data_IF_420283965171
#
_entry.id   IF_420283965171
#
_cell.length_a   1.000
_cell.length_b   1.000
_cell.length_c   1.000
_cell.angle_alpha   90.00
_cell.angle_beta   90.00
_cell.angle_gamma   90.00
#
_symmetry.space_group_name_H-M   'P 1'
#
loop_
_entity.id
_entity.type
_entity.pdbx_description
1 polymer ?
#
# COMPACT_ATOMS: atom_id res chain seq x y z
N UNK A 1 -11.06 11.95 25.07
CA UNK A 1 -10.73 13.26 24.54
C UNK A 1 -10.33 13.12 23.21
N UNK A 2 -11.48 14.29 22.64
CA UNK A 2 -11.12 14.20 20.96
C UNK A 2 -10.24 14.93 20.86
N UNK A 3 -8.96 14.22 20.27
CA UNK A 3 -7.66 15.24 19.46
C UNK A 3 -8.92 16.26 18.38
N UNK A 4 -8.51 17.32 18.51
CA UNK A 4 -8.58 18.31 17.01
C UNK A 4 -7.47 18.14 16.28
N UNK A 5 -7.88 17.21 15.44
CA UNK A 5 -6.56 16.67 14.45
C UNK A 5 -6.46 17.57 13.69
N UNK A 6 -6.73 18.55 13.08
CA UNK A 6 -6.24 19.56 12.10
C UNK A 6 -7.16 18.31 10.64
N UNK A 7 -7.73 19.05 9.96
CA UNK A 7 -8.25 18.97 8.72
C UNK A 7 -6.79 18.46 7.76
N UNK A 8 -6.28 17.47 7.39
CA UNK A 8 -4.80 16.82 6.77
C UNK A 8 -5.61 16.55 5.00
N UNK A 9 -4.65 16.52 4.02
CA UNK A 9 -4.72 16.16 2.91
C UNK A 9 -3.85 14.77 2.87
N UNK A 10 -4.76 13.64 3.01
CA UNK A 10 -3.93 12.78 2.88
C UNK A 10 -3.60 12.17 1.58
N UNK A 11 -3.39 11.16 0.62
CA UNK A 11 -2.66 10.57 0.14
C UNK A 11 -3.41 8.96 -0.04
N UNK A 12 -3.61 8.08 -0.59
CA UNK A 12 -3.78 6.82 -0.74
C UNK A 12 -3.69 6.35 -2.19
N UNK A 13 -2.37 5.49 -2.30
CA UNK A 13 -1.70 4.63 -3.26
C UNK A 13 -3.04 3.65 -3.49
N UNK A 14 -3.16 3.26 -4.06
CA UNK A 14 -3.82 1.90 -4.56
C UNK A 14 -5.14 2.20 -3.62
N UNK A 15 -5.44 3.35 -3.48
CA UNK A 15 -7.08 3.79 -3.25
C UNK A 15 -8.55 3.34 -3.57
N UNK A 16 -8.29 2.66 -5.39
CA UNK A 16 -9.80 2.11 -5.46
C UNK A 16 -9.74 0.11 -5.28
N UNK A 17 -8.69 -0.11 -4.80
CA UNK A 17 -8.58 -1.63 -4.61
C UNK A 17 -9.27 -1.72 -3.06
N UNK A 18 -9.19 -3.39 -2.87
CA UNK A 18 -9.77 -3.47 -1.29
C UNK A 18 -9.57 -3.04 0.16
N UNK A 19 -8.47 -2.84 0.47
CA UNK A 19 -8.31 -2.30 1.72
C UNK A 19 -8.03 -0.65 1.54
N UNK A 20 -7.57 -0.34 0.42
CA UNK A 20 -7.57 1.27 -0.06
C UNK A 20 -9.26 2.20 -0.26
N UNK A 21 -9.92 1.31 -0.72
CA UNK A 21 -11.23 1.92 -0.66
C UNK A 21 -11.94 2.25 0.98
N UNK A 22 -11.87 0.92 1.57
CA UNK A 22 -12.36 1.44 3.32
C UNK A 22 -11.83 2.33 3.94
N UNK A 23 -10.13 2.48 3.51
CA UNK A 23 -9.51 3.76 4.16
C UNK A 23 -9.71 4.74 3.82
N UNK A 24 -9.85 5.14 2.44
CA UNK A 24 -10.37 5.92 1.78
C UNK A 24 -11.80 6.81 2.43
N UNK A 25 -13.07 5.75 2.62
CA UNK A 25 -14.19 5.87 2.99
C UNK A 25 -13.73 6.92 4.24
N UNK A 26 -13.20 5.86 5.69
CA UNK A 26 -12.89 6.03 6.82
C UNK A 26 -12.05 7.63 6.80
N UNK A 27 -11.20 7.41 6.15
CA UNK A 27 -10.85 9.34 6.11
C UNK A 27 -11.88 10.31 5.76
N UNK A 28 -12.41 9.93 5.12
CA UNK A 28 -13.86 11.02 4.67
C UNK A 28 -14.30 11.37 5.64
N UNK A 29 -15.17 10.14 6.17
CA UNK A 29 -15.58 10.27 7.43
C UNK A 29 -14.99 10.78 9.08
N UNK A 30 -13.52 10.75 9.27
CA UNK A 30 -13.17 11.22 10.31
C UNK A 30 -13.00 13.18 9.81
N UNK A 31 -13.38 13.05 8.81
CA UNK A 31 -13.35 14.68 7.93
C UNK A 31 -12.02 15.06 7.43
N UNK A 32 -11.05 14.47 6.80
CA UNK A 32 -9.67 14.53 5.75
C UNK A 32 -10.34 14.88 4.50
N UNK A 33 -9.19 15.36 3.89
CA UNK A 33 -9.37 16.09 2.41
C UNK A 33 -8.85 14.56 1.43
N UNK A 34 -9.04 13.87 0.91
CA UNK A 34 -8.76 12.82 0.57
C UNK A 34 -7.98 12.62 -0.62
N UNK A 35 -7.27 12.19 -1.37
CA UNK A 35 -6.85 12.13 -2.55
C UNK A 35 -6.26 10.24 -2.80
N UNK A 36 -6.86 9.80 -3.62
CA UNK A 36 -7.17 8.86 -4.14
C UNK A 36 -6.49 8.60 -5.38
N UNK A 37 -5.39 7.33 -5.78
CA UNK A 37 -4.28 7.30 -6.50
C UNK A 37 -4.38 6.14 -7.03
N UNK A 38 -4.74 5.84 -8.10
CA UNK A 38 -4.81 4.06 -8.53
C UNK A 38 -4.63 4.03 -10.04
N UNK A 39 -3.68 3.18 -10.74
CA UNK A 39 -4.28 3.21 -12.47
C UNK A 39 -5.17 1.98 -13.03
N UNK A 40 -6.13 1.75 -11.59
CA UNK A 40 -6.66 0.32 -12.34
C UNK A 40 -6.57 -0.85 -12.66
N UNK A 41 -5.22 -1.25 -12.33
CA UNK A 41 -4.30 -2.10 -12.61
C UNK A 41 -5.25 -3.59 -11.63
N UNK A 42 -5.54 -3.67 -10.16
CA UNK A 42 -6.34 -4.27 -10.19
C UNK A 42 -7.54 -3.93 -8.93
N UNK A 43 -7.38 -2.47 -8.93
CA UNK A 43 -8.60 -1.82 -8.32
C UNK A 43 -9.86 -1.33 -8.92
N UNK A 44 -10.90 -0.95 -8.93
CA UNK A 44 -12.21 -1.16 -9.46
C UNK A 44 -12.87 -0.10 -9.00
N UNK A 45 -12.98 0.59 -10.26
CA UNK A 45 -14.22 2.06 -9.88
C UNK A 45 -15.18 1.80 -8.77
N UNK A 46 -16.16 0.62 -9.05
CA UNK A 46 -17.36 0.61 -8.21
C UNK A 46 -16.78 0.63 -7.19
N UNK A 47 -15.69 0.50 -6.35
CA UNK A 47 -15.53 0.23 -4.99
C UNK A 47 -14.86 1.76 -4.36
N UNK A 48 -14.93 2.40 -4.65
CA UNK A 48 -14.71 4.14 -4.80
C UNK A 48 -15.92 5.30 -5.23
N UNK A 49 -16.81 4.83 -6.38
CA UNK A 49 -18.08 5.57 -7.07
C UNK A 49 -18.57 6.18 -5.86
N UNK A 50 -19.30 5.37 -4.90
CA UNK A 50 -20.10 6.42 -3.88
C UNK A 50 -19.03 7.34 -3.05
N UNK A 51 -17.79 7.56 -3.36
CA UNK A 51 -17.46 8.46 -2.58
C UNK A 51 -17.06 10.04 -3.70
N UNK A 52 -17.06 9.41 -4.80
CA UNK A 52 -16.70 10.48 -5.99
C UNK A 52 -17.46 11.96 -5.77
N UNK A 53 -18.69 12.17 -5.01
CA UNK A 53 -19.66 12.94 -5.58
C UNK A 53 -19.50 14.11 -3.74
N UNK A 54 -18.48 13.37 -3.11
CA UNK A 54 -17.90 13.86 -1.81
C UNK A 54 -16.65 15.21 -1.90
N UNK A 55 -17.17 16.22 -1.37
CA UNK A 55 -16.38 17.82 -1.83
C UNK A 55 -14.71 17.40 -1.60
N UNK A 56 -14.68 16.85 -0.22
CA UNK A 56 -13.50 16.63 0.20
C UNK A 56 -12.19 14.77 -0.30
N UNK A 57 -13.14 14.66 -1.49
CA UNK A 57 -12.42 13.45 -2.13
C UNK A 57 -12.07 13.42 -4.25
N UNK A 58 -10.69 13.57 -4.15
CA UNK A 58 -10.04 13.61 -5.49
C UNK A 58 -9.83 12.06 -5.73
N UNK A 59 -10.59 11.90 -7.12
CA UNK A 59 -9.52 10.49 -7.80
C UNK A 59 -8.82 11.01 -8.70
N UNK A 60 -7.05 10.75 -8.54
CA UNK A 60 -6.51 10.78 -9.67
C UNK A 60 -5.95 9.56 -10.10
N UNK A 61 -6.05 8.90 -11.89
CA UNK A 61 -5.61 8.50 -12.39
C UNK A 61 -3.76 8.19 -12.64
N UNK A 62 -3.57 7.44 -12.02
CA UNK A 62 -1.76 7.67 -11.89
C UNK A 62 -1.04 6.52 -11.52
N UNK A 63 0.00 6.11 -12.04
CA UNK A 63 0.92 4.62 -12.01
C UNK A 63 2.40 5.25 -10.94
N UNK A 64 2.39 4.83 -9.85
CA UNK A 64 3.36 5.29 -8.52
C UNK A 64 4.54 5.20 -9.43
N UNK A 65 4.73 4.33 -10.47
CA UNK A 65 6.08 4.55 -10.81
C UNK A 65 6.64 5.63 -12.05
N UNK A 66 5.71 6.27 -11.99
CA UNK A 66 5.98 7.24 -12.40
C UNK A 66 6.19 8.69 -11.01
N UNK A 67 7.15 10.00 -11.22
CA UNK A 67 6.58 10.56 -10.19
C UNK A 67 5.29 11.73 -10.35
N UNK A 68 4.83 11.92 -9.12
CA UNK A 68 4.09 12.58 -8.59
C UNK A 68 4.11 13.92 -8.05
N UNK A 69 3.65 15.24 -8.40
CA UNK A 69 3.76 16.23 -7.26
C UNK A 69 2.86 16.47 -6.91
N UNK A 70 2.05 16.34 -6.23
CA UNK A 70 1.15 17.12 -5.26
C UNK A 70 1.39 17.99 -3.46
N UNK A 71 0.48 18.17 -3.06
CA UNK A 71 1.21 18.88 -1.71
C UNK A 71 -0.19 18.08 -0.93
N UNK A 72 0.30 17.35 0.37
CA UNK A 72 -0.17 16.19 0.83
C UNK A 72 0.78 16.52 2.55
N UNK A 73 0.15 15.91 3.84
CA UNK A 73 0.36 15.79 5.32
C UNK A 73 0.55 14.18 5.14
N UNK A 74 -0.25 13.59 4.91
CA UNK A 74 -0.32 12.02 4.96
C UNK A 74 -0.14 11.25 3.73
N UNK A 75 0.65 9.83 3.44
CA UNK A 75 0.82 9.41 2.51
C UNK A 75 0.80 7.59 3.06
N UNK A 76 -0.48 7.11 2.54
CA UNK A 76 -1.21 5.60 2.78
C UNK A 76 -0.57 5.23 1.52
N UNK A 77 0.46 4.20 1.69
CA UNK A 77 0.96 3.16 0.46
C UNK A 77 0.99 2.13 0.33
N UNK A 78 -0.19 1.73 -0.92
CA UNK A 78 -0.74 0.34 -0.54
C UNK A 78 -0.96 -0.24 -1.88
N UNK A 79 -0.47 0.90 -3.18
CA UNK A 79 -0.39 0.45 -4.60
C UNK A 79 0.42 -1.05 -4.44
N UNK A 80 0.16 -2.26 -4.85
CA UNK A 80 1.14 -3.51 -5.40
C UNK A 80 -0.22 -4.13 -5.37
N UNK A 81 0.12 -5.09 -6.21
CA UNK A 81 -0.79 -6.16 -6.72
C UNK A 81 -0.47 -7.42 -5.19
N UNK A 82 -1.68 -7.39 -4.81
CA UNK A 82 -1.38 -8.58 -3.31
C UNK A 82 -2.12 -9.65 -3.64
N UNK A 83 -2.62 -10.43 -4.94
CA UNK A 83 -2.96 -11.79 -5.08
C UNK A 83 -1.87 -12.47 -5.85
N UNK A 84 -1.67 -13.80 -5.48
CA UNK A 84 -0.78 -14.19 -5.87
C UNK A 84 -0.64 -14.15 -7.80
N UNK A 85 -2.03 -14.93 -8.36
CA UNK A 85 -2.46 -14.40 -9.47
C UNK A 85 -1.95 -13.38 -10.59
N UNK A 86 -2.07 -11.98 -9.81
CA UNK A 86 -1.99 -10.72 -9.96
C UNK A 86 -0.48 -10.64 -10.37
N UNK A 87 0.12 -10.72 -8.89
CA UNK A 87 1.59 -10.77 -9.07
C UNK A 87 2.48 -11.33 -9.91
N UNK A 88 2.05 -12.54 -10.20
CA UNK A 88 3.03 -13.61 -10.66
C UNK A 88 2.57 -13.53 -12.21
N UNK A 89 1.22 -12.11 -12.56
CA UNK A 89 0.66 -12.43 -14.58
C UNK A 89 1.90 -11.39 -14.83
N UNK A 90 2.02 -10.06 -13.97
CA UNK A 90 3.50 -9.49 -14.67
C UNK A 90 4.62 -9.29 -13.56
N UNK A 91 5.50 -10.11 -13.42
CA UNK A 91 6.42 -10.13 -12.30
C UNK A 91 7.00 -9.17 -12.11
N UNK A 92 7.79 -8.38 -13.17
CA UNK A 92 8.15 -7.14 -13.70
C UNK A 92 7.70 -6.33 -13.07
N UNK A 93 6.53 -5.68 -13.72
CA UNK A 93 5.77 -4.62 -13.55
C UNK A 93 5.65 -4.52 -11.57
N UNK A 94 5.24 -5.90 -10.43
CA UNK A 94 5.01 -6.03 -9.55
C UNK A 94 6.50 -5.65 -8.98
N UNK A 95 7.57 -5.54 -9.39
CA UNK A 95 8.94 -5.32 -8.36
C UNK A 95 8.86 -4.09 -8.61
N UNK A 96 8.76 -3.33 -10.03
CA UNK A 96 8.61 -1.94 -10.11
C UNK A 96 7.80 -1.35 -9.40
N UNK A 97 6.27 -1.72 -9.15
CA UNK A 97 5.67 -0.87 -8.41
C UNK A 97 5.86 -1.06 -7.03
N UNK A 98 6.64 -2.19 -6.44
CA UNK A 98 6.96 -2.08 -5.10
C UNK A 98 8.43 -0.90 -4.90
N UNK A 99 9.26 -1.51 -5.38
CA UNK A 99 10.50 -0.40 -5.63
C UNK A 99 10.67 0.85 -6.11
N UNK A 100 10.26 1.02 -7.08
CA UNK A 100 10.37 2.13 -8.16
C UNK A 100 8.99 2.92 -7.74
N UNK A 101 8.09 2.70 -7.50
CA UNK A 101 6.94 3.32 -6.90
C UNK A 101 6.57 3.82 -5.54
N UNK A 102 7.85 2.73 -4.47
CA UNK A 102 8.03 3.61 -3.05
C UNK A 102 9.19 4.35 -3.12
N UNK A 103 10.17 4.07 -3.84
CA UNK A 103 11.49 5.46 -4.58
C UNK A 103 10.44 7.02 -4.74
N UNK A 104 9.45 6.81 -5.86
CA UNK A 104 8.69 7.99 -5.69
C UNK A 104 7.94 8.28 -4.66
N UNK A 105 6.99 7.59 -3.70
CA UNK A 105 6.39 8.19 -2.91
C UNK A 105 6.92 8.63 -1.62
N UNK A 106 8.35 8.04 -1.14
CA UNK A 106 9.26 8.23 -0.17
C UNK A 106 10.21 9.73 -0.64
N UNK A 107 10.06 10.00 -2.03
CA UNK A 107 10.49 11.13 -2.43
C UNK A 107 9.82 12.12 -1.98
N UNK A 108 8.21 12.13 -3.09
CA UNK A 108 7.28 13.01 -2.71
C UNK A 108 6.88 13.15 -0.90
N UNK A 109 7.13 12.00 -0.42
CA UNK A 109 6.98 12.07 1.57
C UNK A 109 8.34 13.51 1.79
N UNK A 110 9.04 13.11 1.35
CA UNK A 110 10.31 13.84 1.92
C UNK A 110 10.48 15.43 1.47
N UNK A 111 9.69 15.50 0.23
CA UNK A 111 9.91 16.95 -0.33
C UNK A 111 8.54 17.23 0.19
N UNK A 112 7.42 17.13 0.66
CA UNK A 112 6.11 17.72 1.01
C UNK A 112 6.46 17.72 2.64
N UNK A 113 7.05 16.65 3.75
CA UNK A 113 7.31 16.52 4.74
C UNK A 113 6.44 15.83 5.40
N UNK A 114 5.58 14.76 4.41
CA UNK A 114 4.77 14.20 4.74
C UNK A 114 4.84 13.12 5.76
N UNK A 115 4.20 12.50 7.03
CA UNK A 115 4.27 10.91 6.71
C UNK A 115 3.91 10.09 5.84
N UNK A 116 4.60 9.13 6.08
CA UNK A 116 4.32 7.82 4.89
C UNK A 116 3.98 6.48 5.52
N UNK A 117 3.34 5.54 5.68
CA UNK A 117 2.79 4.68 5.64
C UNK A 117 3.04 3.61 4.87
N UNK A 118 3.99 2.20 5.05
CA UNK A 118 3.92 1.31 3.64
C UNK A 118 2.92 0.57 4.39
N UNK A 119 2.29 -0.19 3.15
CA UNK A 119 1.18 -1.58 3.33
C UNK A 119 2.67 -2.81 2.93
N UNK A 120 3.15 -2.88 4.29
CA UNK A 120 4.23 -4.43 4.09
C UNK A 120 3.30 -5.86 3.98
N UNK A 121 3.65 -6.82 4.35
CA UNK A 121 3.04 -8.02 4.30
C UNK A 121 3.45 -9.40 5.19
N UNK A 122 2.90 -10.02 5.93
CA UNK A 122 3.91 -11.33 6.04
C UNK A 122 4.48 -12.32 5.31
N UNK A 123 4.37 -11.73 4.10
CA UNK A 123 5.18 -12.65 3.05
C UNK A 123 7.13 -12.37 3.13
N UNK A 124 7.25 -11.12 3.57
CA UNK A 124 8.31 -10.75 4.26
C UNK A 124 8.87 -12.07 4.81
N UNK A 125 8.24 -12.43 5.52
CA UNK A 125 8.98 -13.90 6.60
C UNK A 125 9.00 -15.51 5.21
N UNK A 126 8.43 -15.02 4.62
CA UNK A 126 8.60 -16.54 3.68
C UNK A 126 7.88 -17.64 3.95
N UNK A 127 8.70 -18.47 4.41
CA UNK A 127 8.78 -20.16 4.61
C UNK A 127 8.84 -19.88 6.05
N UNK A 128 8.95 -19.80 7.18
CA UNK A 128 9.15 -19.13 8.52
C UNK A 128 9.58 -20.62 9.38
N UNK A 129 10.23 -20.51 9.92
CA UNK A 129 10.98 -21.81 10.73
C UNK A 129 10.83 -21.48 12.05
N UNK A 130 9.88 -20.36 12.51
CA UNK A 130 9.73 -19.96 14.26
C UNK A 130 8.33 -19.81 13.70
N UNK A 131 7.49 -20.16 15.31
CA UNK A 131 5.94 -19.90 15.39
C UNK A 131 5.76 -19.38 16.90
N UNK A 132 5.03 -17.96 17.07
CA UNK A 132 4.44 -17.13 15.88
C UNK A 132 5.91 -16.33 15.57
N UNK A 133 5.56 -15.75 14.29
CA UNK A 133 6.17 -14.53 13.69
C UNK A 133 6.58 -13.43 14.36
N UNK A 134 7.43 -13.15 14.87
CA UNK A 134 7.58 -11.72 15.40
C UNK A 134 8.43 -10.97 14.67
N UNK A 135 8.11 -9.33 14.82
CA UNK A 135 8.76 -8.20 13.94
C UNK A 135 10.21 -8.70 13.84
N UNK A 136 10.89 -9.10 15.22
CA UNK A 136 12.28 -9.54 14.88
C UNK A 136 12.95 -10.16 14.11
N UNK A 137 12.23 -11.15 13.21
CA UNK A 137 12.22 -12.23 13.17
C UNK A 137 12.39 -11.78 11.24
N UNK A 138 13.76 -12.12 10.42
CA UNK A 138 14.33 -11.66 9.46
C UNK A 138 13.58 -12.59 8.44
N UNK A 139 12.94 -13.70 8.60
CA UNK A 139 12.41 -14.30 7.37
C UNK A 139 13.12 -15.46 6.63
N UNK A 140 12.58 -16.60 5.98
CA UNK A 140 13.34 -17.66 5.11
C UNK A 140 12.75 -17.55 3.67
N UNK A 141 13.28 -16.70 3.05
CA UNK A 141 12.69 -16.25 1.73
C UNK A 141 13.71 -16.64 0.89
N UNK A 142 12.85 -17.32 -0.52
CA UNK A 142 13.49 -17.46 -1.81
C UNK A 142 13.98 -16.54 -2.58
N UNK A 143 14.99 -15.56 -3.01
CA UNK A 143 14.75 -14.43 -3.57
C UNK A 143 14.90 -14.93 -5.26
N UNK A 144 14.75 -15.73 -6.15
CA UNK A 144 15.04 -16.59 -7.23
C UNK A 144 13.66 -17.18 -7.44
N UNK A 145 12.83 -17.47 -6.67
CA UNK A 145 11.20 -18.44 -6.41
C UNK A 145 10.37 -17.39 -7.69
N UNK A 146 9.10 -17.78 -7.46
CA UNK A 146 8.37 -17.75 -8.46
C UNK A 146 7.40 -16.56 -7.96
N UNK A 147 7.55 -16.41 -6.71
CA UNK A 147 6.83 -15.28 -5.46
C UNK A 147 7.75 -14.22 -5.52
N UNK A 148 9.07 -13.85 -5.60
CA UNK A 148 10.01 -13.40 -4.97
C UNK A 148 10.04 -11.91 -5.85
N UNK A 149 9.15 -11.96 -6.82
CA UNK A 149 8.79 -11.10 -7.44
C UNK A 149 8.38 -9.61 -6.72
N UNK A 150 7.14 -10.43 -5.48
CA UNK A 150 6.48 -10.07 -4.61
C UNK A 150 7.07 -10.10 -3.38
N UNK A 151 7.47 -11.04 -2.97
CA UNK A 151 8.35 -10.95 -1.44
C UNK A 151 9.57 -10.25 -1.29
N UNK A 152 10.46 -10.26 -2.32
CA UNK A 152 11.77 -9.74 -2.51
C UNK A 152 11.33 -8.02 -2.82
N UNK A 153 10.36 -7.62 -3.70
CA UNK A 153 9.90 -5.94 -3.74
C UNK A 153 9.29 -5.53 -2.83
N UNK A 154 8.52 -6.17 -1.68
CA UNK A 154 8.34 -6.12 -0.25
C UNK A 154 9.38 -5.78 0.79
N UNK A 155 9.82 -6.51 1.05
CA UNK A 155 11.08 -6.71 1.74
C UNK A 155 12.36 -5.65 0.99
N UNK A 156 12.58 -5.22 0.23
CA UNK A 156 13.34 -3.90 -0.27
C UNK A 156 12.42 -2.85 -0.64
N UNK A 157 11.35 -2.46 -0.07
CA UNK A 157 10.50 -1.57 0.00
C UNK A 157 11.04 -1.34 1.64
N UNK A 158 11.05 -2.38 2.33
CA UNK A 158 10.80 -1.78 4.03
C UNK A 158 12.38 -1.14 4.35
N UNK A 159 13.36 -1.95 3.54
CA UNK A 159 14.55 -1.49 3.28
C UNK A 159 14.71 0.25 2.89
N UNK A 160 14.64 0.43 1.97
CA UNK A 160 14.08 1.62 1.21
C UNK A 160 13.13 2.85 2.66
N UNK A 161 12.61 2.36 2.86
CA UNK A 161 11.83 2.95 4.10
C UNK A 161 12.81 3.51 5.19
N UNK A 162 13.05 2.21 5.85
CA UNK A 162 14.36 2.85 6.98
C UNK A 162 15.52 3.63 6.44
N UNK A 163 15.64 3.51 4.97
CA UNK A 163 16.78 4.30 4.70
C UNK A 163 16.85 5.53 4.64
N UNK A 164 15.39 5.93 4.17
CA UNK A 164 14.57 7.26 3.98
C UNK A 164 14.86 8.11 5.38
N UNK A 165 14.19 6.78 6.42
CA UNK A 165 14.07 7.32 7.62
C UNK A 165 15.57 7.88 8.55
N UNK A 166 16.63 6.91 7.98
CA UNK A 166 18.04 6.98 9.01
C UNK A 166 18.76 8.58 8.06
N UNK A 167 18.47 8.29 6.83
CA UNK A 167 19.31 9.49 6.07
C UNK A 167 18.73 10.69 6.04
N UNK A 168 16.91 10.79 6.25
CA UNK A 168 16.47 11.89 5.89
C UNK A 168 15.70 12.51 6.52
N UNK A 169 15.42 11.93 7.79
CA UNK A 169 14.51 12.35 8.78
C UNK A 169 13.09 11.49 8.32
N UNK A 170 12.98 10.96 7.14
CA UNK A 170 11.41 11.16 6.97
C UNK A 170 10.24 10.27 7.73
N UNK A 171 9.43 10.68 8.53
CA UNK A 171 7.93 9.94 9.19
C UNK A 171 7.68 9.15 8.59
N UNK A 172 8.24 7.42 8.95
CA UNK A 172 7.50 6.38 8.43
C UNK A 172 6.80 5.69 8.99
N UNK A 173 6.14 4.73 8.87
CA UNK A 173 5.03 3.78 9.52
C UNK A 173 5.05 2.54 8.66
N UNK A 174 5.41 0.96 8.74
CA UNK A 174 5.50 -0.06 8.22
C UNK A 174 4.82 -0.80 9.04
N UNK A 175 3.63 -1.02 8.24
CA UNK A 175 2.91 -2.90 8.79
C UNK A 175 3.17 -4.12 8.03
N UNK A 176 3.16 -5.24 8.82
CA UNK A 176 3.62 -6.24 8.06
C UNK A 176 2.08 -6.98 7.92
N UNK A 177 1.20 -6.65 7.09
CA UNK A 177 -0.36 -6.92 7.30
C UNK A 177 0.03 -8.54 6.51
N UNK A 178 -0.95 -9.32 7.67
CA UNK A 178 -1.22 -10.51 7.66
C UNK A 178 -2.78 -10.71 6.59
N UNK A 179 -3.16 -12.25 6.62
CA UNK A 179 -3.83 -12.70 5.41
C UNK A 179 -5.30 -11.71 5.82
N UNK A 180 -5.83 -11.01 5.03
CA UNK A 180 -7.01 -9.72 5.27
C UNK A 180 -8.35 -10.28 4.37
N UNK A 181 -9.65 -10.34 4.60
CA UNK A 181 -10.83 -10.50 3.82
C UNK A 181 -11.84 -9.74 4.41
N UNK A 182 -12.54 -9.62 3.28
CA UNK A 182 -13.92 -8.58 3.88
C UNK A 182 -14.65 -8.22 2.59
N UNK A 183 -15.85 -7.12 2.62
CA UNK A 183 -16.26 -6.85 1.18
C UNK A 183 -15.44 -6.10 0.25
N UNK A 184 -15.37 -6.32 -0.82
CA UNK A 184 -14.82 -5.60 -1.96
C UNK A 184 -13.81 -6.09 -2.19
N UNK A 185 -13.20 -7.13 -1.17
CA UNK A 185 -11.90 -8.29 -1.83
C UNK A 185 -12.43 -8.90 -3.75
N UNK A 186 -11.47 -9.04 -4.44
CA UNK A 186 -11.28 -9.53 -5.43
C UNK A 186 -11.92 -11.10 -5.43
N UNK A 187 -13.14 -11.89 -6.05
CA UNK A 187 -13.42 -12.92 -5.70
C UNK A 187 -12.45 -13.99 -6.22
N UNK A 188 -12.02 -13.77 -7.28
CA UNK A 188 -10.45 -14.49 -8.03
C UNK A 188 -9.45 -14.50 -7.28
N UNK A 189 -9.33 -13.55 -6.17
CA UNK A 189 -8.05 -13.08 -5.44
C UNK A 189 -7.06 -14.38 -5.06
N UNK A 190 -7.30 -15.66 -4.94
CA UNK A 190 -6.70 -16.50 -4.70
C UNK A 190 -6.19 -17.21 -3.28
N UNK A 191 -6.09 -16.28 -2.36
CA UNK A 191 -5.85 -16.50 -0.90
C UNK A 191 -6.92 -17.49 -0.40
N UNK A 192 -6.12 -17.94 1.05
CA UNK A 192 -6.80 -19.39 1.31
C UNK A 192 -8.10 -18.78 1.72
N UNK A 193 -8.64 -17.80 2.22
CA UNK A 193 -10.14 -17.41 2.85
C UNK A 193 -11.28 -16.96 1.39
N UNK A 194 -10.63 -16.60 0.16
CA UNK A 194 -11.73 -16.48 -0.73
C UNK A 194 -11.76 -18.13 -1.38
N UNK A 195 -11.38 -19.07 -0.67
CA UNK A 195 -11.37 -20.57 -1.56
C UNK A 195 -11.98 -21.33 -0.73
N UNK A 196 -12.14 -21.17 0.40
CA UNK A 196 -13.52 -21.57 1.36
C UNK A 196 -14.52 -20.92 1.56
N UNK A 197 -14.91 -20.03 0.88
CA UNK A 197 -16.21 -19.38 1.18
C UNK A 197 -17.10 -19.97 -0.64
#
# INVERSE_FOLDING_TARGET
MRHYDSIKRVLVTGGAGFLGSHLCERLLNDGHDVLCVDNFYTGRRANIAHLLDNPNFELLRHDITFPLYVEVDEIYNLACPAAPIHYQYDPVATTKVSVHGSINMLGLAKRTKAKIFQASTSEVYGDPQLHPQTEEYWGHVNPIGLRSCYDEGKRCAETLFFDYRRQHGVAIKVARIFNTYGPRMHINDGRVVSNFI
#
